data_IF_953965761091
#
_entry.id   IF_953965761091
#
_cell.length_a   1.000
_cell.length_b   1.000
_cell.length_c   1.000
_cell.angle_alpha   90.00
_cell.angle_beta   90.00
_cell.angle_gamma   90.00
#
_symmetry.space_group_name_H-M   'P 1'
#
loop_
_entity.id
_entity.type
_entity.pdbx_description
1 polymer ?
#
# COMPACT_ATOMS: atom_id res chain seq x y z
N UNK A 1 10.09 -11.46 16.11
CA UNK A 1 10.56 -10.16 16.85
C UNK A 1 9.65 -9.40 16.01
N UNK A 2 9.93 -8.20 14.63
CA UNK A 2 8.68 -7.35 14.47
C UNK A 2 7.16 -8.16 14.37
N UNK A 3 7.22 -8.96 13.92
CA UNK A 3 5.42 -9.50 13.50
C UNK A 3 4.99 -10.12 15.28
N UNK A 4 5.65 -10.52 16.23
CA UNK A 4 5.50 -10.80 17.20
C UNK A 4 5.27 -9.34 17.95
N UNK A 5 5.93 -8.77 17.84
CA UNK A 5 6.11 -7.22 18.73
C UNK A 5 4.90 -6.20 17.95
N UNK A 6 4.37 -6.05 16.97
CA UNK A 6 3.23 -5.95 16.51
C UNK A 6 2.05 -6.75 16.52
N UNK A 7 1.97 -7.67 16.86
CA UNK A 7 0.55 -8.81 16.93
C UNK A 7 0.03 -9.28 15.93
N UNK A 8 0.76 -9.31 14.96
CA UNK A 8 0.47 -9.28 13.40
C UNK A 8 -0.37 -10.94 13.01
N UNK A 9 -1.55 -11.38 12.72
CA UNK A 9 -1.65 -12.68 12.35
C UNK A 9 -0.81 -13.22 11.29
N UNK A 10 -0.21 -14.33 11.69
CA UNK A 10 0.59 -15.11 11.01
C UNK A 10 1.08 -15.40 9.84
N UNK A 11 -0.68 -15.26 8.94
CA UNK A 11 -0.80 -15.95 7.90
C UNK A 11 -0.34 -13.87 6.99
N UNK A 12 0.24 -13.10 7.56
CA UNK A 12 0.37 -11.92 7.02
C UNK A 12 1.82 -11.38 6.34
N UNK A 13 1.99 -11.57 5.00
CA UNK A 13 3.67 -12.08 4.34
C UNK A 13 3.86 -10.37 4.29
N UNK A 14 4.71 -9.94 4.99
CA UNK A 14 5.43 -8.99 5.40
C UNK A 14 6.62 -8.83 4.70
N UNK A 15 6.65 -8.03 3.13
CA UNK A 15 7.42 -7.70 2.15
C UNK A 15 7.84 -6.00 2.12
N UNK A 16 8.55 -5.81 1.75
CA UNK A 16 9.24 -4.29 1.17
C UNK A 16 8.19 -4.14 0.24
N UNK A 17 7.43 -5.05 -0.61
CA UNK A 17 6.35 -4.25 -1.38
C UNK A 17 5.23 -4.01 -0.42
N UNK A 18 4.87 -4.91 0.35
CA UNK A 18 3.57 -4.96 0.96
C UNK A 18 3.60 -3.79 1.85
N UNK A 19 5.01 -3.21 2.47
CA UNK A 19 4.90 -1.88 3.20
C UNK A 19 4.71 -0.85 2.53
N UNK A 20 5.62 -0.89 1.14
CA UNK A 20 5.25 0.31 0.47
C UNK A 20 4.08 0.54 -0.30
N UNK A 21 3.11 -0.50 -0.77
CA UNK A 21 1.96 -0.51 -0.95
C UNK A 21 1.32 -0.22 0.13
N UNK A 22 1.02 -0.44 1.26
CA UNK A 22 0.63 0.12 2.73
C UNK A 22 0.53 1.74 2.34
N UNK A 23 1.59 2.17 2.55
CA UNK A 23 2.09 3.63 2.38
C UNK A 23 1.26 4.06 1.17
N UNK A 24 1.19 3.54 -0.05
CA UNK A 24 1.11 4.37 -0.86
C UNK A 24 -0.66 4.40 -0.80
N UNK A 25 -1.09 3.29 -0.38
CA UNK A 25 -2.64 3.44 -0.64
C UNK A 25 -2.83 4.50 0.68
N UNK A 26 -2.91 4.62 2.21
CA UNK A 26 -3.04 5.14 3.38
C UNK A 26 -2.39 6.43 2.87
N UNK A 27 -1.79 7.19 2.16
CA UNK A 27 -1.73 8.54 1.61
C UNK A 27 -2.56 8.50 0.49
N UNK A 28 -2.96 8.11 -0.26
CA UNK A 28 -3.96 8.11 -1.01
C UNK A 28 -5.66 8.58 -0.63
N UNK A 29 -5.85 7.81 0.47
CA UNK A 29 -6.40 7.59 0.64
C UNK A 29 -6.89 9.01 1.96
N UNK A 30 -5.62 9.79 2.39
CA UNK A 30 -5.34 10.51 3.17
C UNK A 30 -5.02 12.19 2.30
N UNK A 31 -6.05 12.22 0.94
CA UNK A 31 -5.89 12.45 0.09
C UNK A 31 -4.69 13.53 -0.69
N UNK A 32 -3.73 12.90 -0.33
CA UNK A 32 -2.30 13.15 -1.16
C UNK A 32 -2.32 13.45 -2.50
N UNK A 33 -2.09 14.13 -3.13
CA UNK A 33 -1.98 14.54 -4.92
C UNK A 33 -1.50 13.29 -5.31
N UNK A 34 -1.94 12.97 -6.19
CA UNK A 34 -0.93 11.53 -6.92
C UNK A 34 0.33 12.12 -7.41
N UNK A 35 0.64 12.61 -8.19
CA UNK A 35 1.72 13.14 -8.57
C UNK A 35 2.84 13.70 -7.58
N UNK A 36 2.67 13.89 -6.01
CA UNK A 36 3.47 13.94 -5.06
C UNK A 36 4.00 12.54 -4.27
N UNK A 37 2.50 12.04 -4.58
CA UNK A 37 2.62 10.34 -4.38
C UNK A 37 3.98 9.60 -4.95
N UNK A 38 3.63 10.03 -6.30
CA UNK A 38 4.52 9.40 -7.36
C UNK A 38 5.90 9.37 -7.24
N UNK A 39 6.46 10.96 -7.19
CA UNK A 39 7.77 11.47 -6.39
C UNK A 39 7.94 10.81 -5.37
N UNK A 40 7.19 10.56 -3.99
CA UNK A 40 7.53 10.37 -3.07
C UNK A 40 7.79 9.02 -3.29
N UNK A 41 7.30 8.14 -3.64
CA UNK A 41 7.35 6.52 -3.96
C UNK A 41 8.55 6.32 -5.03
N UNK A 42 9.01 7.30 -5.72
CA UNK A 42 10.19 7.31 -7.07
C UNK A 42 9.71 6.34 -8.19
N UNK A 43 8.14 6.76 -8.42
CA UNK A 43 8.00 5.65 -9.56
C UNK A 43 8.15 6.80 -10.96
N UNK A 44 9.05 5.84 -12.09
CA UNK A 44 9.24 6.85 -13.24
C UNK A 44 7.59 7.09 -13.82
N UNK A 45 6.68 6.37 -13.67
CA UNK A 45 5.42 6.38 -14.24
C UNK A 45 4.29 6.92 -13.76
N UNK A 46 3.56 7.47 -13.65
CA UNK A 46 2.20 8.37 -12.96
C UNK A 46 1.05 6.90 -13.05
N UNK A 47 1.70 5.89 -14.28
CA UNK A 47 0.39 4.98 -13.80
C UNK A 47 0.85 3.83 -13.02
N UNK A 48 2.04 3.38 -12.45
CA UNK A 48 1.88 2.37 -11.63
C UNK A 48 1.62 3.24 -10.33
N UNK A 49 1.41 4.34 -10.19
CA UNK A 49 0.97 5.27 -8.71
C UNK A 49 -0.38 5.14 -8.94
N UNK A 50 -1.01 5.09 -9.88
CA UNK A 50 -2.38 5.23 -10.06
C UNK A 50 -3.28 3.84 -9.60
N UNK A 51 -2.46 3.03 -10.01
CA UNK A 51 -2.93 1.52 -9.31
C UNK A 51 -3.13 1.23 -8.05
N UNK A 52 -2.72 2.23 -7.25
CA UNK A 52 -2.97 2.22 -5.62
C UNK A 52 -4.15 2.98 -5.26
N UNK A 53 -4.61 3.89 -6.18
CA UNK A 53 -5.64 4.99 -6.26
C UNK A 53 -6.78 4.00 -6.57
N UNK A 54 -6.58 3.11 -7.51
CA UNK A 54 -8.07 2.57 -8.24
C UNK A 54 -8.31 1.35 -7.12
N UNK A 55 -7.73 1.21 -6.60
CA UNK A 55 -7.79 0.06 -5.59
C UNK A 55 -8.29 0.52 -4.51
N UNK A 56 -8.67 1.79 -4.08
CA UNK A 56 -8.84 2.66 -2.94
C UNK A 56 -9.78 2.16 -2.29
N UNK A 57 -10.55 1.42 -3.12
CA UNK A 57 -12.54 1.07 -2.47
C UNK A 57 -11.65 -0.11 -0.54
N UNK A 58 -11.90 0.77 0.02
CA UNK A 58 -11.66 0.00 1.11
C UNK A 58 -12.44 -1.53 1.61
N UNK A 59 -13.05 -1.80 1.25
CA UNK A 59 -13.77 -2.96 0.09
C UNK A 59 -12.45 -3.90 0.28
N UNK A 60 -11.16 -3.56 -0.29
CA UNK A 60 -10.48 -4.61 -0.90
C UNK A 60 -9.23 -4.74 0.24
N UNK A 61 -9.50 -3.70 1.46
CA UNK A 61 -8.55 -4.30 2.42
C UNK A 61 -8.86 -4.99 2.97
N UNK A 62 -9.91 -5.94 3.35
CA UNK A 62 -10.50 -7.57 3.70
C UNK A 62 -10.54 -8.47 2.56
N UNK A 63 -10.47 -7.98 1.57
CA UNK A 63 -10.74 -9.22 0.58
C UNK A 63 -8.84 -9.55 -0.43
N UNK A 64 -8.18 -8.84 0.13
CA UNK A 64 -6.66 -9.04 -0.29
C UNK A 64 -5.99 -10.74 0.18
N UNK A 65 -6.31 -11.37 -0.41
CA UNK A 65 -5.72 -12.73 -0.54
C UNK A 65 -4.39 -12.33 -1.07
N UNK A 66 -3.43 -13.07 -0.60
CA UNK A 66 -2.19 -12.89 -1.36
C UNK A 66 -2.10 -14.27 -2.30
N UNK A 67 -1.17 -14.10 -3.11
CA UNK A 67 -1.08 -14.87 -4.00
C UNK A 67 0.18 -15.69 -3.93
#
# INVERSE_FOLDING_TARGET
KVKEEMNLPVKVELSPHTLRRCFATYQAISGMPLPVLQKVLGHSKISTTALYIRDGDLSNLVKFRPV
#
